data_IF_562297281012
#
_entry.id   IF_562297281012
#
_cell.length_a   1.000
_cell.length_b   1.000
_cell.length_c   1.000
_cell.angle_alpha   90.00
_cell.angle_beta   90.00
_cell.angle_gamma   90.00
#
_symmetry.space_group_name_H-M   'P 1'
#
loop_
_entity.id
_entity.type
_entity.pdbx_description
1 polymer ?
#
# COMPACT_ATOMS: atom_id res chain seq x y z
N UNK A 1 -2.98 1.69 13.21
CA UNK A 1 -1.79 2.49 13.88
C UNK A 1 -1.97 3.75 12.75
N UNK A 2 -1.88 5.05 13.10
CA UNK A 2 -1.93 5.94 12.13
C UNK A 2 -0.07 6.48 11.37
N UNK A 3 0.51 6.97 10.75
CA UNK A 3 1.60 6.79 10.33
C UNK A 3 1.90 7.68 9.31
N UNK A 4 2.32 8.97 9.08
CA UNK A 4 2.50 10.12 8.26
C UNK A 4 4.03 10.16 7.60
N UNK A 5 4.25 9.70 6.14
CA UNK A 5 4.68 9.50 4.99
C UNK A 5 5.77 10.72 5.41
N UNK A 6 6.82 10.63 5.00
CA UNK A 6 8.01 11.65 4.72
C UNK A 6 8.84 11.70 3.39
N UNK A 7 9.63 12.48 2.94
CA UNK A 7 10.24 11.77 1.32
C UNK A 7 11.13 11.05 1.69
N UNK A 8 11.23 10.70 2.95
CA UNK A 8 12.53 9.93 3.88
C UNK A 8 12.04 8.26 3.45
N UNK A 9 10.83 8.00 3.66
CA UNK A 9 9.87 6.78 3.64
C UNK A 9 9.78 5.76 2.52
N UNK A 10 9.90 4.89 2.56
CA UNK A 10 10.17 3.71 1.28
C UNK A 10 9.72 2.37 1.98
N UNK A 11 8.84 1.58 0.68
CA UNK A 11 8.36 0.70 1.11
C UNK A 11 9.18 -0.42 0.02
N UNK A 12 10.10 -1.50 0.14
CA UNK A 12 10.81 -2.43 -0.42
C UNK A 12 9.94 -3.40 -1.18
N UNK A 13 9.99 -3.61 -2.23
CA UNK A 13 9.45 -4.62 -3.02
C UNK A 13 10.54 -5.55 -3.94
N UNK A 14 11.93 -5.26 -3.26
CA UNK A 14 13.01 -6.28 -4.05
C UNK A 14 12.91 -7.30 -3.07
N UNK A 15 12.28 -8.59 -3.83
CA UNK A 15 11.90 -10.34 -3.48
C UNK A 15 12.96 -10.48 -2.74
N UNK A 16 14.69 -10.16 -3.25
CA UNK A 16 15.94 -10.28 -2.67
C UNK A 16 16.22 -9.93 -0.98
N UNK A 17 15.66 -9.03 -1.20
CA UNK A 17 15.98 -7.97 0.09
C UNK A 17 15.64 -8.50 1.00
N UNK A 18 16.57 -8.89 2.62
CA UNK A 18 15.78 -8.90 3.35
C UNK A 18 15.06 -8.01 4.32
N UNK A 19 14.74 -6.59 3.75
CA UNK A 19 13.65 -6.01 4.16
C UNK A 19 12.61 -5.88 3.01
N UNK A 20 12.28 -7.21 2.21
CA UNK A 20 11.19 -6.95 1.39
C UNK A 20 10.01 -6.75 1.90
N UNK A 21 8.78 -6.49 1.38
CA UNK A 21 7.96 -5.98 2.06
C UNK A 21 7.23 -5.47 3.41
N UNK A 22 8.62 -4.31 3.49
CA UNK A 22 8.63 -3.45 4.48
C UNK A 22 8.30 -2.03 4.90
N UNK A 23 8.45 -1.73 5.32
CA UNK A 23 8.69 0.16 5.49
C UNK A 23 10.11 0.47 6.12
N UNK A 24 10.49 1.58 5.37
CA UNK A 24 11.84 1.79 6.21
C UNK A 24 12.03 2.88 5.79
N UNK A 25 13.04 3.82 6.59
CA UNK A 25 13.18 5.30 6.72
C UNK A 25 14.90 5.31 5.94
N UNK A 26 14.88 5.75 5.24
CA UNK A 26 16.01 6.28 4.29
C UNK A 26 15.59 5.46 2.85
N UNK A 27 16.06 6.68 1.74
CA UNK A 27 15.75 6.18 0.32
C UNK A 27 16.93 4.98 -0.12
N UNK A 28 16.76 3.85 -0.28
CA UNK A 28 17.76 2.79 -0.98
C UNK A 28 18.31 3.45 -1.70
N UNK A 29 19.70 3.13 -2.00
CA UNK A 29 20.48 3.21 -2.89
C UNK A 29 20.59 2.32 -3.92
N UNK A 30 19.96 1.13 -3.79
CA UNK A 30 20.36 0.25 -4.70
C UNK A 30 18.52 -0.67 -5.21
N UNK A 31 18.41 -1.24 -3.69
CA UNK A 31 16.93 -1.92 -3.70
C UNK A 31 15.89 -1.79 -4.44
N UNK A 32 15.06 -2.16 -5.06
CA UNK A 32 13.84 -1.54 -5.43
C UNK A 32 13.00 -1.15 -4.29
N UNK A 33 11.99 -0.39 -4.56
CA UNK A 33 11.15 0.50 -3.83
C UNK A 33 9.72 1.15 -4.34
N UNK A 34 8.95 1.57 -3.84
CA UNK A 34 8.10 2.28 -3.85
C UNK A 34 8.65 3.80 -2.52
N UNK A 35 8.79 4.81 -2.85
CA UNK A 35 8.41 6.12 -2.01
C UNK A 35 6.78 6.40 -1.80
N UNK A 36 7.50 6.70 -0.54
CA UNK A 36 5.70 6.39 0.58
C UNK A 36 4.77 7.99 0.37
N UNK A 37 6.05 8.96 0.18
CA UNK A 37 5.58 9.94 -0.21
C UNK A 37 5.58 10.63 -1.90
N UNK A 38 4.91 10.53 -2.65
CA UNK A 38 5.21 11.10 -4.34
C UNK A 38 4.73 12.41 -4.08
N UNK A 39 5.38 12.63 -5.48
CA UNK A 39 5.15 14.20 -5.68
C UNK A 39 4.17 14.00 -6.56
N UNK A 40 3.05 13.34 -6.93
CA UNK A 40 1.63 13.74 -7.13
C UNK A 40 1.11 12.66 -5.63
N UNK A 41 -0.33 13.20 -5.89
CA UNK A 41 -1.31 13.38 -5.00
C UNK A 41 -1.86 11.82 -4.39
N UNK A 42 -1.34 11.22 -5.01
CA UNK A 42 -2.27 10.03 -5.24
C UNK A 42 -1.52 8.87 -3.79
N UNK A 43 -1.28 8.83 -2.75
CA UNK A 43 -0.50 9.14 -1.49
C UNK A 43 -0.91 9.55 -0.75
N UNK A 44 -1.49 10.80 -1.10
CA UNK A 44 -2.27 11.90 -0.28
C UNK A 44 -2.87 11.13 1.55
N UNK A 45 -3.15 9.74 0.94
CA UNK A 45 -4.00 9.46 1.60
C UNK A 45 -3.95 7.80 1.55
N UNK A 46 -3.91 6.57 2.34
CA UNK A 46 -3.40 5.30 2.37
C UNK A 46 -4.22 4.83 3.23
N UNK A 47 -3.95 3.31 2.87
CA UNK A 47 -3.80 2.08 4.04
C UNK A 47 -2.99 0.86 3.34
N UNK A 48 -2.00 0.39 4.45
CA UNK A 48 -1.39 -0.94 3.87
C UNK A 48 -2.37 -2.19 4.09
N UNK A 49 -2.49 -2.61 3.51
CA UNK A 49 -3.38 -4.07 3.66
C UNK A 49 -1.95 -4.97 4.10
N UNK A 50 -2.25 -5.86 5.09
CA UNK A 50 -1.82 -6.43 5.44
C UNK A 50 -1.05 -8.01 5.42
N UNK A 51 -0.86 -7.82 3.38
CA UNK A 51 -0.57 -8.83 2.63
C UNK A 51 0.36 -9.28 2.86
N UNK A 52 0.80 -10.31 2.86
CA UNK A 52 2.70 -10.96 2.89
C UNK A 52 3.11 -10.48 4.25
N UNK A 53 2.72 -9.66 4.94
CA UNK A 53 3.73 -9.35 6.49
C UNK A 53 3.58 -9.76 7.27
N UNK A 54 3.40 -10.59 7.72
CA UNK A 54 3.52 -11.57 9.16
C UNK A 54 3.28 -13.16 8.56
N UNK A 55 4.02 -14.00 8.11
CA UNK A 55 5.60 -13.44 7.93
C UNK A 55 5.71 -13.11 6.18
N UNK A 56 6.71 -12.63 6.03
CA UNK A 56 6.55 -12.12 5.18
C UNK A 56 7.56 -13.07 3.73
N UNK A 57 6.97 -13.95 3.27
CA UNK A 57 7.72 -14.54 2.11
C UNK A 57 7.75 -13.89 0.71
N UNK A 58 9.45 -14.13 0.45
CA UNK A 58 9.72 -13.17 -0.78
C UNK A 58 9.16 -14.00 -1.92
N UNK A 59 8.45 -13.31 -2.67
CA UNK A 59 8.27 -13.57 -4.14
C UNK A 59 6.68 -13.79 -4.10
N UNK A 60 5.92 -13.64 -2.88
CA UNK A 60 4.74 -13.37 -2.94
C UNK A 60 4.24 -12.54 -3.14
N UNK A 61 4.82 -11.43 -3.44
CA UNK A 61 3.59 -9.96 -2.97
C UNK A 61 4.24 -8.96 -2.22
N UNK A 62 3.99 -7.62 -2.56
CA UNK A 62 4.56 -6.21 -1.60
C UNK A 62 3.95 -5.21 -1.93
N UNK A 63 4.07 -4.49 -0.95
CA UNK A 63 3.43 -2.99 -1.48
C UNK A 63 1.92 -3.05 -1.45
N UNK A 64 1.09 -3.88 -1.13
CA UNK A 64 -0.40 -3.88 -1.55
C UNK A 64 -1.10 -2.78 -0.44
N UNK A 65 -1.40 -1.78 -1.10
CA UNK A 65 -2.11 -0.52 -0.36
C UNK A 65 -3.62 -0.38 -0.53
N UNK A 66 -4.25 0.62 -0.12
CA UNK A 66 -5.34 1.08 -0.78
C UNK A 66 -5.27 2.74 -1.27
N UNK A 67 -5.36 3.44 -2.11
CA UNK A 67 -4.50 4.57 -2.03
C UNK A 67 -5.52 5.71 -3.49
N UNK A 68 -5.27 6.67 -3.59
CA UNK A 68 -5.99 7.56 -4.31
C UNK A 68 -5.93 7.25 -5.57
N UNK A 69 -7.26 7.17 -6.67
CA UNK A 69 -6.79 6.54 -8.35
C UNK A 69 -6.33 7.91 -8.87
N UNK A 70 -5.28 7.29 -9.77
CA UNK A 70 -5.34 8.44 -11.65
C UNK A 70 -6.66 8.94 -11.51
N UNK A 71 -7.84 8.05 -11.60
CA UNK A 71 -8.60 8.03 -12.29
C UNK A 71 -9.65 7.41 -12.58
N UNK A 72 -10.97 7.33 -13.09
CA UNK A 72 -12.16 6.06 -13.34
C UNK A 72 -10.93 5.25 -14.37
N UNK A 73 -10.93 3.86 -14.43
CA UNK A 73 -10.83 2.95 -15.21
C UNK A 73 -9.18 2.75 -15.11
N UNK A 74 -8.54 3.64 -14.46
CA UNK A 74 -6.94 3.38 -14.64
C UNK A 74 -6.38 2.56 -13.94
N UNK A 75 -5.48 1.71 -14.44
CA UNK A 75 -4.81 0.65 -13.63
C UNK A 75 -3.81 1.08 -12.77
N UNK A 76 -3.55 0.08 -11.73
CA UNK A 76 -2.19 -0.38 -11.06
C UNK A 76 -1.22 -0.96 -11.49
N UNK A 77 -0.12 -1.11 -10.54
CA UNK A 77 0.51 -2.32 -10.55
C UNK A 77 0.22 -3.76 -9.39
N UNK A 78 -1.01 -3.83 -8.72
CA UNK A 78 -1.16 -4.10 -8.05
C UNK A 78 -1.96 -3.94 -6.69
N UNK A 79 -1.67 -2.38 -6.41
CA UNK A 79 -2.65 -1.65 -4.98
C UNK A 79 -4.26 -1.80 -5.94
N UNK A 80 -4.86 -1.33 -4.66
CA UNK A 80 -6.51 -1.10 -5.08
C UNK A 80 -6.33 0.43 -4.98
N UNK A 81 -6.44 1.13 -5.87
CA UNK A 81 -7.11 2.59 -5.94
C UNK A 81 -8.78 2.62 -6.31
N UNK A 82 -8.96 4.73 -5.47
CA UNK A 82 -10.44 4.77 -6.10
C UNK A 82 -10.39 6.13 -5.41
N UNK A 83 -11.55 6.68 -5.87
CA UNK A 83 -11.64 8.20 -5.95
C UNK A 83 -11.51 8.35 -4.43
N UNK A 84 -10.88 9.40 -4.17
CA UNK A 84 -9.99 10.42 -2.68
C UNK A 84 -11.86 10.08 -1.94
N UNK A 85 -12.68 10.75 -2.29
CA UNK A 85 -13.47 10.35 -0.86
C UNK A 85 -14.45 9.36 -0.56
N UNK A 86 -14.22 8.31 -1.56
CA UNK A 86 -14.34 7.29 -1.47
C UNK A 86 -13.24 6.40 0.13
N UNK A 87 -11.91 6.69 0.03
CA UNK A 87 -10.80 6.48 0.55
C UNK A 87 -11.02 7.12 1.59
N UNK A 88 -11.39 8.10 1.65
CA UNK A 88 -11.49 9.34 3.19
C UNK A 88 -12.59 8.56 3.89
N UNK A 89 -13.73 7.94 3.37
CA UNK A 89 -14.83 7.37 3.94
C UNK A 89 -14.51 5.88 4.78
N UNK A 90 -13.46 5.42 4.00
CA UNK A 90 -13.28 4.03 4.66
C UNK A 90 -12.01 4.15 5.65
N UNK A 91 -11.03 5.31 5.44
CA UNK A 91 -10.09 5.26 6.65
C UNK A 91 -11.05 5.76 7.92
N UNK A 92 -11.99 6.59 7.30
CA UNK A 92 -12.63 7.30 9.02
C UNK A 92 -13.48 5.77 9.91
N UNK A 93 -13.49 5.17 8.58
CA UNK A 93 -14.49 3.60 8.98
C UNK A 93 -13.84 2.95 10.13
N UNK A 94 -12.06 2.57 9.34
CA UNK A 94 -11.71 1.72 9.98
C UNK A 94 -11.01 1.70 11.91
N UNK A 95 -11.18 0.47 12.63
CA UNK A 95 -11.11 0.63 13.68
C UNK A 95 -9.92 -0.38 14.19
N UNK A 96 -8.48 -0.30 14.34
CA UNK A 96 -7.75 -1.47 14.77
C UNK A 96 -8.00 -2.00 15.56
N UNK A 97 -9.05 -1.36 16.30
CA UNK A 97 -8.98 -2.50 18.19
C UNK A 97 -11.01 -3.62 17.33
N UNK A 98 -10.97 -3.79 15.90
CA UNK A 98 -12.36 -4.24 15.27
C UNK A 98 -11.41 -5.25 14.24
N UNK A 99 -10.20 -5.27 13.87
CA UNK A 99 -9.59 -6.00 13.13
C UNK A 99 -10.18 -5.85 11.86
N UNK A 100 -10.55 -5.19 11.26
CA UNK A 100 -10.94 -5.07 9.83
C UNK A 100 -10.42 -5.71 8.84
N UNK A 101 -10.64 -6.33 7.86
CA UNK A 101 -10.93 -7.22 6.81
C UNK A 101 -10.76 -6.43 5.87
N UNK A 102 -10.39 -7.04 4.49
CA UNK A 102 -10.73 -6.69 3.14
C UNK A 102 -10.52 -8.29 2.63
N UNK A 103 -12.01 -7.97 1.46
CA UNK A 103 -11.78 -9.39 0.23
C UNK A 103 -11.48 -8.75 -0.75
N UNK A 104 -10.81 -9.07 -1.34
CA UNK A 104 -10.23 -8.32 -2.92
C UNK A 104 -11.04 -9.60 -3.67
N UNK A 105 -11.91 -9.25 -4.61
CA UNK A 105 -11.92 -10.35 -5.74
C UNK A 105 -12.54 -9.12 -7.57
N UNK A 106 -12.53 -10.42 -8.24
CA UNK A 106 -13.09 -9.74 -9.67
C UNK A 106 -14.27 -9.98 -10.05
N UNK A 107 -14.78 -9.21 -10.35
CA UNK A 107 -16.23 -8.82 -10.98
C UNK A 107 -16.12 -9.94 -11.75
N UNK A 108 -17.35 -11.44 -11.73
CA UNK A 108 -17.48 -12.21 -12.51
C UNK A 108 -16.35 -13.39 -11.88
N UNK A 109 -15.51 -13.22 -11.01
CA UNK A 109 -14.80 -14.29 -10.59
C UNK A 109 -15.88 -15.52 -9.80
N UNK A 110 -15.59 -16.89 -9.78
CA UNK A 110 -16.18 -17.40 -9.22
C UNK A 110 -15.44 -18.86 -7.98
#
# INVERSE_FOLDING_TARGET
PYRQATAEDAWIDESSSPRYNQWVRGIPAKESHEKMRRDDHLYRLGVVVGYNTDPVVAGLGSAIFLHIWKGPGQPTAGCVAMAESDLERIVAWLDPAKMPQIILGHAGAR
#
